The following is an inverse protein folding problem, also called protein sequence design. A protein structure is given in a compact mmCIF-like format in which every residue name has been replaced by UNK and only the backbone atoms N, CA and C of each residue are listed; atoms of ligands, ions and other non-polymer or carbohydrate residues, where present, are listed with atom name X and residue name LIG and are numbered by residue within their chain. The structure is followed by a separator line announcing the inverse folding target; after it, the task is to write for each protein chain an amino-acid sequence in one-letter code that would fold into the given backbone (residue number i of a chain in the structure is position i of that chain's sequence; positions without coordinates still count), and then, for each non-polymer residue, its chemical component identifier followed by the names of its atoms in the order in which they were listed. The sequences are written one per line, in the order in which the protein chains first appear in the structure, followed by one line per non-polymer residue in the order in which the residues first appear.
data_IF_040161223758
#
_entry.id   IF_040161223758
#
_cell.length_a   1.000
_cell.length_b   1.000
_cell.length_c   1.000
_cell.angle_alpha   90.00
_cell.angle_beta   90.00
_cell.angle_gamma   90.00
#
_symmetry.space_group_name_H-M   'P 1'
#
loop_
_entity.id
_entity.type
_entity.pdbx_description
1 polymer ?
#
# COMPACT_ATOMS: atom_id res chain seq x y z
N UNK A 1 -65.95 30.75 -15.78
CA UNK A 1 -66.31 29.75 -14.84
C UNK A 1 -66.56 28.68 -14.99
N UNK A 2 -66.11 27.57 -13.93
CA UNK A 2 -66.56 26.06 -14.27
C UNK A 2 -65.58 24.98 -15.22
N UNK A 3 -64.48 24.63 -14.31
CA UNK A 3 -64.07 23.31 -13.99
C UNK A 3 -64.80 22.09 -14.05
N UNK A 4 -65.09 20.95 -15.30
CA UNK A 4 -65.91 19.63 -15.23
C UNK A 4 -64.10 18.76 -15.64
N UNK A 5 -63.47 18.10 -14.62
CA UNK A 5 -63.55 16.92 -14.17
C UNK A 5 -63.34 15.85 -14.86
N UNK A 6 -61.87 15.06 -14.78
CA UNK A 6 -61.49 13.61 -15.41
C UNK A 6 -62.99 12.50 -15.39
N UNK A 7 -63.00 11.67 -16.36
CA UNK A 7 -63.68 10.57 -16.33
C UNK A 7 -62.79 9.68 -17.06
N UNK A 8 -61.94 8.90 -16.84
CA UNK A 8 -61.46 7.40 -16.99
C UNK A 8 -62.42 6.57 -16.96
N UNK A 9 -62.64 5.98 -18.57
CA UNK A 9 -63.17 4.56 -18.58
C UNK A 9 -62.08 3.17 -18.03
N UNK A 10 -62.46 2.87 -17.14
CA UNK A 10 -62.05 1.43 -16.51
C UNK A 10 -63.10 0.17 -17.79
N UNK A 11 -62.40 -0.07 -18.76
CA UNK A 11 -62.64 -1.60 -19.14
C UNK A 11 -61.82 -1.97 -20.56
N UNK A 12 -61.21 -3.19 -20.22
CA UNK A 12 -60.85 -3.82 -20.83
C UNK A 12 -61.58 -4.10 -22.45
N UNK A 13 -61.19 -4.37 -23.58
CA UNK A 13 -61.12 -4.75 -24.71
C UNK A 13 -60.59 -4.20 -25.82
N UNK A 14 -59.78 -5.24 -26.67
CA UNK A 14 -59.06 -5.08 -27.71
C UNK A 14 -59.82 -4.64 -28.67
N UNK A 15 -59.73 -2.70 -29.22
CA UNK A 15 -60.65 -2.62 -30.16
C UNK A 15 -59.83 -1.18 -30.12
N UNK A 16 -59.45 -1.07 -31.07
CA UNK A 16 -58.42 0.15 -31.71
C UNK A 16 -59.60 0.96 -32.35
N UNK A 17 -59.94 2.52 -32.08
CA UNK A 17 -60.85 3.37 -32.91
C UNK A 17 -60.45 3.85 -34.33
N UNK A 18 -61.86 2.75 -35.07
CA UNK A 18 -61.22 3.46 -36.52
C UNK A 18 -61.97 4.73 -36.88
N UNK A 19 -61.10 5.40 -37.34
CA UNK A 19 -62.03 6.80 -37.86
C UNK A 19 -61.78 6.56 -39.49
N UNK A 20 -62.98 6.70 -39.91
CA UNK A 20 -63.40 6.51 -41.42
C UNK A 20 -63.01 7.76 -42.03
N UNK A 21 -61.71 7.66 -42.56
CA UNK A 21 -61.88 8.92 -43.78
C UNK A 21 -62.28 8.33 -45.47
N UNK A 22 -63.24 9.17 -45.91
CA UNK A 22 -63.34 9.22 -47.33
C UNK A 22 -62.85 9.98 -48.09
N UNK A 23 -62.38 8.63 -48.87
CA UNK A 23 -61.61 9.56 -50.52
C UNK A 23 -62.79 9.44 -51.33
N UNK A 24 -62.29 10.58 -52.44
CA UNK A 24 -63.44 10.88 -53.64
C UNK A 24 -64.18 9.88 -54.81
N UNK A 25 -63.41 9.02 -54.37
CA UNK A 25 -64.24 7.79 -55.62
C UNK A 25 -64.17 6.26 -55.14
N UNK A 26 -65.08 6.22 -53.80
CA UNK A 26 -65.91 5.21 -53.76
C UNK A 26 -65.14 4.10 -53.64
N UNK A 27 -64.17 3.70 -53.54
CA UNK A 27 -63.55 2.61 -53.23
C UNK A 27 -63.14 2.18 -51.78
N UNK A 28 -63.06 1.11 -51.11
CA UNK A 28 -62.57 1.07 -49.40
C UNK A 28 -60.88 0.47 -49.60
N UNK A 29 -60.39 1.54 -49.38
CA UNK A 29 -58.85 1.66 -49.09
C UNK A 29 -58.72 1.18 -47.74
N UNK A 30 -58.44 -0.27 -47.20
CA UNK A 30 -57.99 -0.64 -45.48
C UNK A 30 -56.58 -0.17 -45.77
N UNK A 31 -56.43 0.79 -45.01
CA UNK A 31 -54.84 1.45 -44.44
C UNK A 31 -54.49 0.71 -43.06
N UNK A 32 -53.43 -0.56 -43.33
CA UNK A 32 -53.34 -0.88 -41.87
C UNK A 32 -52.13 0.24 -41.63
N UNK A 33 -52.37 0.76 -40.39
CA UNK A 33 -51.24 0.65 -39.89
C UNK A 33 -50.58 -0.14 -39.74
N UNK A 34 -49.54 -0.36 -39.78
CA UNK A 34 -48.80 -1.46 -39.44
C UNK A 34 -47.72 -0.54 -38.61
N UNK A 35 -48.04 -0.88 -37.05
CA UNK A 35 -47.03 -0.15 -36.25
C UNK A 35 -46.38 -1.24 -36.17
N UNK A 36 -44.98 -0.97 -36.84
CA UNK A 36 -43.56 -1.70 -36.36
C UNK A 36 -42.57 -1.09 -35.34
N UNK A 37 -43.53 -1.94 -34.03
CA UNK A 37 -42.13 -1.52 -33.21
C UNK A 37 -40.67 -1.91 -33.46
N UNK A 38 -39.63 -0.64 -33.75
CA UNK A 38 -38.51 -1.01 -33.95
C UNK A 38 -38.32 -1.64 -32.53
N UNK A 39 -37.86 -2.61 -31.90
CA UNK A 39 -37.80 -3.44 -31.07
C UNK A 39 -35.81 -3.10 -30.72
N UNK A 40 -35.64 -1.94 -30.39
CA UNK A 40 -34.24 -1.59 -29.56
C UNK A 40 -33.64 -2.80 -29.02
N UNK A 41 -33.52 -3.65 -28.87
CA UNK A 41 -33.16 -5.35 -28.92
C UNK A 41 -31.73 -4.65 -28.16
N UNK A 42 -31.07 -4.00 -26.93
CA UNK A 42 -30.09 -3.97 -26.26
C UNK A 42 -29.94 -5.60 -26.42
N UNK A 43 -28.55 -6.11 -27.13
CA UNK A 43 -28.07 -7.64 -27.43
C UNK A 43 -27.18 -7.78 -25.75
N UNK A 44 -27.90 -7.84 -25.06
CA UNK A 44 -26.92 -8.31 -23.74
C UNK A 44 -25.93 -9.24 -24.05
N UNK A 45 -25.89 -10.51 -25.07
CA UNK A 45 -25.27 -11.27 -24.94
C UNK A 45 -24.04 -10.83 -26.10
N UNK A 46 -23.91 -9.96 -26.75
CA UNK A 46 -23.05 -8.74 -27.06
C UNK A 46 -22.60 -8.22 -26.07
N UNK A 47 -22.71 -7.45 -25.34
CA UNK A 47 -22.91 -6.63 -24.57
C UNK A 47 -21.42 -7.01 -23.39
N UNK A 48 -21.90 -8.54 -23.23
CA UNK A 48 -21.33 -9.27 -22.00
C UNK A 48 -20.48 -9.50 -22.51
N UNK A 49 -19.96 -10.25 -23.70
CA UNK A 49 -19.16 -10.57 -24.69
C UNK A 49 -18.01 -9.36 -24.50
N UNK A 50 -18.08 -8.08 -24.86
CA UNK A 50 -17.35 -7.27 -25.00
C UNK A 50 -16.92 -7.43 -23.48
N UNK A 51 -17.39 -6.54 -22.62
CA UNK A 51 -17.17 -6.75 -21.25
C UNK A 51 -16.19 -7.82 -20.83
N UNK A 52 -16.85 -9.26 -21.38
CA UNK A 52 -15.53 -10.09 -20.92
C UNK A 52 -14.76 -10.38 -21.77
N UNK A 53 -14.44 -9.67 -22.83
CA UNK A 53 -13.23 -9.87 -23.94
C UNK A 53 -12.21 -8.35 -23.16
N UNK A 54 -12.80 -6.97 -22.88
CA UNK A 54 -11.86 -5.98 -22.23
C UNK A 54 -11.58 -6.38 -20.79
N UNK A 55 -12.19 -7.18 -20.33
CA UNK A 55 -11.73 -7.51 -18.44
C UNK A 55 -10.36 -8.97 -18.82
N UNK A 56 -10.93 -9.41 -19.87
CA UNK A 56 -9.39 -10.60 -19.99
C UNK A 56 -8.44 -9.33 -20.60
N UNK A 57 -8.49 -8.65 -21.54
CA UNK A 57 -8.03 -8.08 -22.33
C UNK A 57 -6.85 -6.97 -21.13
N UNK A 58 -7.73 -6.64 -20.10
CA UNK A 58 -6.74 -5.92 -19.18
C UNK A 58 -6.12 -7.09 -18.12
N UNK A 59 -6.79 -7.95 -17.46
CA UNK A 59 -5.96 -8.98 -17.11
C UNK A 59 -4.77 -9.45 -17.89
N UNK A 60 -4.75 -9.64 -19.20
CA UNK A 60 -3.60 -9.94 -20.18
C UNK A 60 -2.59 -9.13 -19.87
N UNK A 61 -2.57 -7.85 -20.01
CA UNK A 61 -1.70 -6.48 -20.24
C UNK A 61 -1.14 -6.25 -18.31
N UNK A 62 -2.27 -6.62 -17.53
CA UNK A 62 -1.49 -6.53 -16.53
C UNK A 62 -0.52 -7.77 -15.91
N UNK A 63 -1.09 -8.63 -16.48
CA UNK A 63 -0.01 -10.08 -16.38
C UNK A 63 1.06 -9.99 -17.29
N UNK A 64 1.39 -9.00 -18.41
CA UNK A 64 2.49 -9.36 -19.02
C UNK A 64 2.99 -7.84 -18.38
N UNK A 65 2.71 -6.57 -17.70
CA UNK A 65 3.28 -5.77 -16.77
C UNK A 65 3.58 -6.43 -15.42
N UNK A 66 3.32 -7.50 -14.71
CA UNK A 66 3.77 -7.60 -13.64
C UNK A 66 4.92 -8.93 -13.65
N UNK A 67 4.64 -9.56 -15.22
CA UNK A 67 6.04 -10.70 -15.73
C UNK A 67 7.48 -9.41 -15.65
N UNK A 68 7.10 -8.52 -16.49
CA UNK A 68 8.00 -7.58 -16.63
C UNK A 68 8.92 -7.18 -15.18
N UNK A 69 7.64 -6.68 -14.27
CA UNK A 69 8.61 -6.75 -12.86
C UNK A 69 9.24 -7.31 -12.45
N UNK A 70 8.76 -8.39 -12.43
CA UNK A 70 9.31 -10.23 -11.98
C UNK A 70 10.53 -10.26 -12.63
N UNK A 71 11.06 -9.98 -13.99
CA UNK A 71 11.82 -10.87 -14.73
C UNK A 71 13.32 -9.50 -14.44
N UNK A 72 12.51 -8.17 -14.06
CA UNK A 72 13.58 -6.99 -14.55
C UNK A 72 13.80 -5.96 -12.74
N UNK A 73 15.01 -6.78 -12.39
CA UNK A 73 14.70 -5.70 -10.69
C UNK A 73 14.92 -4.37 -10.93
N UNK A 74 15.87 -3.75 -12.18
CA UNK A 74 15.58 -2.32 -12.15
C UNK A 74 14.11 -1.22 -12.29
N UNK A 75 13.49 -2.51 -13.39
CA UNK A 75 12.41 -1.29 -13.35
C UNK A 75 11.79 -2.01 -12.41
N UNK A 76 11.41 -2.72 -11.36
CA UNK A 76 10.77 -2.93 -10.25
C UNK A 76 11.47 -1.75 -9.41
N UNK A 77 11.85 -2.33 -9.27
CA UNK A 77 13.31 -1.09 -8.00
C UNK A 77 12.79 0.49 -8.10
N UNK A 78 12.13 0.85 -9.76
CA UNK A 78 11.92 1.71 -9.83
C UNK A 78 10.08 2.36 -9.82
N UNK A 79 9.68 1.23 -10.27
CA UNK A 79 8.15 1.32 -10.11
C UNK A 79 8.26 1.46 -8.54
N UNK A 80 8.57 0.27 -7.97
CA UNK A 80 8.64 0.91 -6.03
C UNK A 80 8.83 1.90 -5.81
N UNK A 81 9.90 2.50 -5.91
CA UNK A 81 10.21 3.76 -5.71
C UNK A 81 9.41 5.05 -5.78
N UNK A 82 8.69 4.85 -7.20
CA UNK A 82 7.64 5.56 -7.35
C UNK A 82 6.50 5.25 -6.70
N UNK A 83 6.01 4.33 -6.26
CA UNK A 83 4.46 3.53 -5.03
C UNK A 83 4.92 4.10 -4.21
N UNK A 84 5.81 3.83 -3.66
CA UNK A 84 6.43 4.19 -2.19
C UNK A 84 6.03 6.04 -2.10
N UNK A 85 6.77 6.70 -2.94
CA UNK A 85 6.63 8.09 -2.73
C UNK A 85 5.31 8.20 -2.76
N UNK A 86 4.59 7.73 -3.69
CA UNK A 86 3.02 8.47 -3.81
C UNK A 86 2.04 7.86 -2.71
N UNK A 87 2.63 6.49 -1.75
CA UNK A 87 1.68 6.14 -0.69
C UNK A 87 2.44 6.76 0.97
N UNK A 88 3.85 7.71 0.42
CA UNK A 88 4.26 8.07 1.66
C UNK A 88 3.88 9.47 1.88
N UNK A 89 2.53 9.57 2.17
CA UNK A 89 1.87 10.81 2.44
C UNK A 89 2.23 11.51 4.12
N UNK A 90 3.31 12.67 4.03
CA UNK A 90 3.14 13.21 5.55
C UNK A 90 1.97 13.99 5.53
N UNK A 91 0.80 13.88 4.85
CA UNK A 91 -0.70 14.24 5.71
C UNK A 91 -1.83 13.69 6.05
N UNK A 92 -1.06 12.42 6.16
CA UNK A 92 -2.06 11.34 6.46
C UNK A 92 -1.81 10.91 8.13
N UNK A 93 -2.71 12.00 8.80
CA UNK A 93 -2.64 11.95 10.11
C UNK A 93 -2.61 10.77 11.07
N UNK A 94 -3.29 9.60 10.25
CA UNK A 94 -3.05 8.50 10.95
C UNK A 94 -1.63 7.84 10.99
N UNK A 95 -1.14 7.37 9.89
CA UNK A 95 -0.08 7.28 9.28
C UNK A 95 1.31 7.83 10.10
N UNK A 96 1.27 9.28 10.38
CA UNK A 96 2.09 10.34 11.04
C UNK A 96 1.88 10.40 12.59
N UNK A 97 0.75 10.02 13.08
CA UNK A 97 0.01 9.73 14.52
C UNK A 97 1.06 8.39 14.88
N UNK A 98 0.66 7.18 14.26
CA UNK A 98 1.62 6.09 14.69
C UNK A 98 3.47 6.03 14.77
N UNK A 99 3.59 7.33 13.32
CA UNK A 99 5.06 7.24 13.10
C UNK A 99 5.39 8.27 14.33
N UNK A 100 5.15 9.08 14.82
CA UNK A 100 5.62 10.19 15.15
C UNK A 100 5.33 10.35 16.83
N UNK A 101 4.04 9.99 16.73
CA UNK A 101 3.85 10.14 18.29
C UNK A 101 4.11 8.29 19.17
N UNK A 102 3.39 7.47 18.23
CA UNK A 102 3.72 6.41 19.04
C UNK A 102 4.57 5.67 19.17
N UNK A 103 5.58 5.52 17.94
CA UNK A 103 7.09 5.19 17.64
C UNK A 103 8.16 6.19 18.14
N UNK A 104 8.60 7.43 17.49
CA UNK A 104 9.79 8.07 17.45
C UNK A 104 9.72 9.01 18.41
N UNK A 105 8.76 9.73 18.82
CA UNK A 105 8.97 11.01 19.95
C UNK A 105 8.91 10.09 21.31
N UNK A 106 8.39 9.14 21.74
CA UNK A 106 8.52 8.16 22.77
C UNK A 106 9.35 7.47 23.07
N UNK A 107 10.31 7.00 22.06
CA UNK A 107 11.61 6.30 22.05
C UNK A 107 12.97 6.94 22.56
N UNK A 108 12.72 7.94 23.06
CA UNK A 108 14.15 8.87 22.85
C UNK A 108 15.12 8.63 21.76
N UNK A 109 15.18 8.66 20.80
CA UNK A 109 15.47 9.56 19.94
C UNK A 109 17.17 10.45 19.72
N UNK A 110 18.16 10.10 19.73
CA UNK A 110 19.39 11.17 20.22
C UNK A 110 20.71 10.40 19.57
N UNK A 111 21.67 11.52 19.57
CA UNK A 111 22.93 11.18 19.13
C UNK A 111 22.69 11.33 18.07
N UNK A 112 24.20 9.94 17.11
CA UNK A 112 24.33 9.35 16.14
C UNK A 112 22.91 8.48 15.86
N UNK A 113 22.34 9.03 14.90
CA UNK A 113 21.04 8.19 14.40
C UNK A 113 21.25 7.31 13.13
N UNK A 114 21.44 6.31 13.14
CA UNK A 114 20.79 5.26 12.03
C UNK A 114 19.22 4.70 11.76
N UNK A 115 19.13 5.19 10.18
CA UNK A 115 17.94 4.37 9.56
C UNK A 115 18.00 3.51 9.06
N UNK A 116 17.62 2.34 9.45
CA UNK A 116 17.79 1.36 8.27
C UNK A 116 16.58 1.27 7.35
N UNK A 117 16.58 1.20 5.85
CA UNK A 117 15.38 1.33 5.26
C UNK A 117 14.86 2.77 5.17
N UNK A 118 15.21 4.25 5.10
CA UNK A 118 14.85 4.95 5.00
C UNK A 118 14.09 5.73 3.99
N UNK A 119 14.13 5.19 3.14
CA UNK A 119 13.06 4.74 2.19
C UNK A 119 12.77 6.50 1.60
N UNK A 120 12.05 6.87 1.91
CA UNK A 120 11.38 8.33 0.96
C UNK A 120 11.93 9.64 1.55
N UNK A 121 12.12 9.05 3.00
CA UNK A 121 12.18 9.69 3.91
C UNK A 121 11.09 10.36 5.03
N UNK A 122 10.10 9.51 5.20
CA UNK A 122 9.03 9.67 5.51
C UNK A 122 9.14 10.01 7.23
N UNK A 123 10.00 9.43 7.96
CA UNK A 123 10.31 10.02 9.19
C UNK A 123 10.32 11.03 9.76
N UNK A 124 11.20 11.84 8.82
CA UNK A 124 11.90 13.45 8.54
C UNK A 124 10.66 14.90 9.33
N UNK A 125 9.31 14.23 9.08
CA UNK A 125 8.65 15.08 10.20
C UNK A 125 8.76 14.97 11.46
N UNK A 126 9.28 14.10 11.80
CA UNK A 126 9.10 12.98 13.45
C UNK A 126 10.45 13.88 13.73
N UNK A 127 11.41 14.14 13.42
CA UNK A 127 12.74 13.87 13.43
C UNK A 127 13.39 15.23 13.34
N UNK A 128 13.12 16.47 12.40
CA UNK A 128 13.73 17.27 11.88
C UNK A 128 14.15 18.33 13.18
N UNK A 129 12.93 18.97 13.99
CA UNK A 129 13.21 19.21 15.13
C UNK A 129 13.62 18.60 16.39
N UNK A 130 14.49 17.38 16.30
CA UNK A 130 14.66 16.67 17.30
C UNK A 130 16.00 17.62 17.75
N UNK A 131 16.46 18.29 18.65
CA UNK A 131 17.59 19.02 19.06
C UNK A 131 18.69 17.92 19.35
N UNK A 132 18.24 16.72 20.33
CA UNK A 132 18.85 15.53 20.64
C UNK A 132 19.36 14.70 19.20
N UNK A 133 19.45 14.80 18.23
CA UNK A 133 20.03 14.70 17.02
C UNK A 133 21.58 15.08 16.91
N UNK A 134 22.65 14.16 16.81
CA UNK A 134 23.97 14.94 16.48
C UNK A 134 23.93 14.66 14.82
N UNK A 135 23.89 13.62 14.68
CA UNK A 135 24.00 13.19 13.02
C UNK A 135 23.12 11.88 12.41
N UNK A 136 22.53 11.66 11.32
CA UNK A 136 21.98 10.94 10.67
C UNK A 136 22.22 10.06 9.55
N UNK A 137 22.55 9.07 9.75
CA UNK A 137 22.74 7.93 8.36
C UNK A 137 21.57 7.28 8.02
N UNK A 138 20.96 7.43 6.78
CA UNK A 138 20.26 6.34 5.97
C UNK A 138 20.74 5.19 5.14
N UNK A 139 20.16 4.33 5.68
CA UNK A 139 20.95 2.75 4.41
C UNK A 139 19.61 2.61 4.06
N UNK A 140 19.66 2.51 2.50
CA UNK A 140 18.83 2.59 1.26
C UNK A 140 19.47 1.97 0.03
N UNK A 141 18.99 0.17 -0.76
CA UNK A 141 19.98 0.02 -1.25
C UNK A 141 19.13 0.02 -2.75
N UNK A 142 18.03 0.72 -2.28
CA UNK A 142 17.38 0.93 -4.18
C UNK A 142 17.47 2.39 -4.53
N UNK A 143 18.97 2.65 -5.39
CA UNK A 143 19.44 4.03 -5.82
C UNK A 143 17.81 4.83 -6.20
N UNK A 144 16.86 4.44 -6.51
CA UNK A 144 15.95 5.08 -7.56
C UNK A 144 14.89 5.55 -6.27
N UNK A 145 14.71 5.18 -4.91
CA UNK A 145 14.49 5.86 -3.87
C UNK A 145 15.27 7.18 -3.52
N UNK A 146 16.49 7.10 -3.91
CA UNK A 146 17.12 8.68 -3.18
C UNK A 146 16.96 10.09 -3.59
N UNK A 147 16.14 10.38 -4.66
CA UNK A 147 16.22 11.41 -5.31
C UNK A 147 14.54 12.15 -4.77
N UNK A 148 13.98 11.10 -4.10
CA UNK A 148 12.92 10.90 -3.35
C UNK A 148 12.91 11.44 -1.96
N UNK A 149 14.22 10.97 -1.99
CA UNK A 149 14.58 11.19 -0.35
C UNK A 149 15.26 12.55 0.02
N UNK A 150 16.07 12.33 -0.65
CA UNK A 150 16.65 13.94 -0.98
C UNK A 150 15.81 15.57 -1.12
N UNK A 151 14.73 15.06 -2.43
CA UNK A 151 13.26 15.67 -2.22
C UNK A 151 12.54 16.56 -1.72
N UNK A 152 12.13 15.04 -0.69
CA UNK A 152 11.42 14.89 0.29
C UNK A 152 12.10 16.06 1.76
N UNK A 153 13.41 15.57 1.92
CA UNK A 153 13.70 15.90 3.51
C UNK A 153 14.38 17.56 2.77
N UNK A 154 14.49 17.90 2.15
CA UNK A 154 14.62 19.43 1.43
C UNK A 154 13.71 20.48 2.27
N UNK A 155 12.95 19.82 1.91
CA UNK A 155 11.38 20.85 3.03
C UNK A 155 11.05 20.93 4.13
N UNK A 156 12.35 20.25 5.38
CA UNK A 156 12.54 20.50 6.37
C UNK A 156 14.07 21.61 6.66
N UNK A 157 13.64 22.25 7.70
CA UNK A 157 15.60 22.77 8.16
C UNK A 157 15.55 21.73 9.24
N UNK A 158 16.90 20.85 8.89
CA UNK A 158 17.49 20.07 9.87
C UNK A 158 18.25 20.44 10.00
N UNK A 159 18.61 20.76 11.46
CA UNK A 159 19.85 21.12 12.23
C UNK A 159 20.91 20.20 12.12
N UNK A 160 21.02 19.33 11.65
CA UNK A 160 22.18 18.19 11.73
C UNK A 160 22.27 17.61 10.57
N UNK A 161 23.59 16.66 10.38
CA UNK A 161 24.70 16.53 8.84
C UNK A 161 23.28 15.35 8.86
N UNK A 162 22.95 15.31 7.46
CA UNK A 162 22.25 14.12 6.84
C UNK A 162 22.92 13.41 6.15
N UNK A 163 23.21 11.88 5.69
CA UNK A 163 23.83 11.12 4.85
C UNK A 163 22.30 9.90 4.48
N UNK A 164 22.52 9.43 3.03
CA UNK A 164 22.45 8.39 2.42
C UNK A 164 23.53 7.35 2.06
N UNK A 165 23.32 6.22 2.72
CA UNK A 165 24.11 5.23 2.19
C UNK A 165 23.19 3.75 0.95
N UNK A 166 24.14 3.93 -0.40
CA UNK A 166 23.14 3.08 -0.89
C UNK A 166 24.11 1.62 -0.93
N UNK A 167 23.63 1.00 0.41
CA UNK A 167 24.17 -0.41 1.15
C UNK A 167 23.29 -1.41 1.23
N UNK A 168 23.23 -2.36 1.52
CA UNK A 168 22.51 -3.56 2.42
C UNK A 168 22.77 -3.49 3.61
N UNK A 169 21.36 -3.11 4.15
CA UNK A 169 21.89 -3.38 5.71
C UNK A 169 22.24 -4.68 6.47
N UNK A 170 22.34 -5.70 5.26
CA UNK A 170 23.37 -7.14 6.10
C UNK A 170 24.70 -6.48 6.05
N UNK A 171 25.53 -5.63 5.63
CA UNK A 171 26.70 -4.94 5.95
C UNK A 171 26.74 -3.82 6.07
N UNK A 172 27.16 -3.37 7.09
CA UNK A 172 27.41 -1.36 7.42
C UNK A 172 28.63 -1.73 7.68
N UNK A 173 29.50 -2.04 6.77
CA UNK A 173 30.90 -1.76 6.80
C UNK A 173 31.57 -0.11 7.21
N UNK A 174 30.91 0.52 6.47
CA UNK A 174 31.13 2.17 6.58
C UNK A 174 30.78 2.71 7.75
N UNK A 175 30.20 1.95 8.80
CA UNK A 175 29.35 2.38 9.99
C UNK A 175 30.51 1.44 11.02
N UNK A 176 30.94 2.34 11.87
CA UNK A 176 32.36 1.65 12.86
C UNK A 176 31.04 0.38 14.00
N UNK A 177 31.57 -0.31 14.37
CA UNK A 177 31.09 -0.86 15.92
C UNK A 177 30.78 0.27 16.88
N UNK A 178 29.80 -0.20 17.82
CA UNK A 178 29.79 1.13 19.04
C UNK A 178 30.18 2.70 18.71
N UNK A 179 29.40 3.13 17.68
CA UNK A 179 29.20 4.33 16.81
C UNK A 179 27.88 4.91 16.86
N UNK A 180 27.09 4.33 16.74
CA UNK A 180 25.32 4.91 17.27
C UNK A 180 25.05 4.52 18.02
N UNK A 181 23.80 5.85 18.66
CA UNK A 181 23.44 5.98 19.70
C UNK A 181 21.64 5.30 19.71
N UNK A 182 21.15 5.54 18.35
CA UNK A 182 19.49 5.21 17.90
C UNK A 182 19.71 4.41 16.48
N UNK A 183 19.36 3.09 16.44
CA UNK A 183 18.85 2.83 14.93
C UNK A 183 17.40 2.74 14.97
N UNK A 184 17.18 3.03 13.64
CA UNK A 184 15.50 3.02 13.16
C UNK A 184 15.25 2.34 12.19
N UNK A 185 14.03 1.15 12.41
CA UNK A 185 13.81 0.38 11.39
C UNK A 185 12.13 0.75 11.12
N UNK A 186 11.73 1.02 9.84
CA UNK A 186 10.44 1.11 9.96
C UNK A 186 9.95 0.31 8.47
N UNK A 187 9.25 -0.85 8.57
CA UNK A 187 8.70 -1.70 7.70
C UNK A 187 9.35 -2.20 6.60
N UNK A 188 10.75 -2.55 6.99
CA UNK A 188 11.98 -2.84 6.20
C UNK A 188 11.90 -4.58 6.05
N UNK A 189 11.88 -5.44 7.47
CA UNK A 189 12.37 -6.71 7.09
C UNK A 189 11.37 -7.20 6.00
N UNK A 190 10.15 -7.12 6.14
CA UNK A 190 9.19 -8.02 5.03
C UNK A 190 10.01 -8.45 3.71
N UNK A 191 10.56 -7.24 3.85
CA UNK A 191 10.91 -7.04 1.72
C UNK A 191 12.74 -8.00 1.73
N UNK A 192 12.75 -8.14 3.24
CA UNK A 192 14.62 -8.90 3.25
C UNK A 192 14.09 -10.13 3.57
N UNK A 193 14.87 -11.12 2.26
CA UNK A 193 14.59 -12.43 2.11
C UNK A 193 15.13 -13.20 3.00
N UNK A 194 14.68 -14.38 3.63
CA UNK A 194 15.51 -15.33 4.60
C UNK A 194 16.87 -15.82 4.49
N UNK A 195 17.70 -16.20 5.19
CA UNK A 195 17.63 -15.88 6.47
C UNK A 195 18.34 -14.56 6.64
N UNK A 196 18.08 -13.34 5.99
CA UNK A 196 19.32 -12.22 5.87
C UNK A 196 18.40 -11.06 6.99
N UNK A 197 17.00 -11.36 7.62
CA UNK A 197 16.81 -10.36 8.59
C UNK A 197 17.58 -10.85 10.01
N UNK A 198 18.14 -12.02 10.52
CA UNK A 198 18.72 -11.96 11.81
C UNK A 198 20.19 -11.37 11.28
N UNK A 199 20.58 -11.55 10.44
CA UNK A 199 21.93 -10.69 9.88
C UNK A 199 21.68 -9.14 10.14
N UNK A 200 21.04 -8.46 9.81
CA UNK A 200 20.71 -7.31 9.72
C UNK A 200 20.59 -6.84 11.19
N UNK A 201 19.54 -7.41 12.38
CA UNK A 201 20.01 -7.23 13.81
C UNK A 201 20.76 -7.08 14.29
N UNK A 202 22.28 -8.26 13.92
CA UNK A 202 23.56 -8.70 14.38
C UNK A 202 24.06 -7.28 14.05
N UNK A 203 23.94 -7.07 12.73
CA UNK A 203 24.72 -5.89 12.52
C UNK A 203 24.34 -4.63 13.31
N UNK A 204 23.01 -4.21 13.35
CA UNK A 204 22.50 -3.43 13.92
C UNK A 204 22.90 -3.43 15.52
N UNK A 205 22.95 -4.75 15.91
CA UNK A 205 23.78 -4.90 17.25
C UNK A 205 25.40 -4.53 17.47
N UNK A 206 25.72 -4.72 16.00
CA UNK A 206 27.60 -4.73 16.55
C UNK A 206 27.61 -3.20 16.60
N UNK A 207 27.05 -2.23 15.73
CA UNK A 207 26.83 -0.46 15.27
C UNK A 207 26.50 0.07 16.91
N UNK A 208 25.53 -0.35 17.05
CA UNK A 208 24.71 0.57 18.63
C UNK A 208 26.14 -0.07 19.36
N UNK A 209 26.37 1.50 20.44
CA UNK A 209 27.01 1.51 21.50
C UNK A 209 26.30 0.81 22.44
N UNK A 210 26.81 0.49 23.59
CA UNK A 210 26.41 -0.08 24.85
C UNK A 210 25.47 0.56 25.77
N UNK A 211 23.78 0.29 25.72
CA UNK A 211 23.23 0.78 26.15
C UNK A 211 22.58 1.78 25.08
N UNK A 212 22.63 1.36 23.91
CA UNK A 212 22.35 1.55 22.88
C UNK A 212 20.90 1.47 21.95
N UNK A 213 19.96 2.55 21.58
CA UNK A 213 18.67 2.07 21.18
C UNK A 213 17.98 1.68 19.84
N UNK A 214 17.40 0.42 19.79
CA UNK A 214 17.06 0.07 18.62
C UNK A 214 15.54 0.36 18.60
N UNK A 215 15.20 0.88 17.86
CA UNK A 215 13.53 1.32 17.83
C UNK A 215 13.11 0.90 16.32
N UNK A 216 11.74 0.24 16.67
CA UNK A 216 11.35 -0.50 14.93
C UNK A 216 9.66 -0.80 15.03
N UNK A 217 9.39 -0.81 14.04
CA UNK A 217 7.92 -0.87 13.32
C UNK A 217 7.81 -1.97 12.43
N UNK A 218 7.48 -2.93 12.35
CA UNK A 218 7.53 -4.11 11.09
C UNK A 218 6.09 -4.90 11.49
N UNK A 219 5.50 -4.80 9.75
CA UNK A 219 4.63 -5.78 9.59
C UNK A 219 4.98 -7.28 9.52
N UNK A 220 3.64 -7.75 10.01
CA UNK A 220 3.98 -9.29 10.47
C UNK A 220 2.56 -10.04 9.76
N UNK A 221 3.21 -11.09 9.25
CA UNK A 221 1.69 -12.07 9.08
C UNK A 221 0.63 -11.80 10.15
N UNK A 222 -0.63 -12.22 9.55
CA UNK A 222 -1.42 -12.36 10.88
C UNK A 222 -1.46 -13.81 11.20
N UNK A 223 -1.71 -13.17 12.46
CA UNK A 223 -1.89 -15.06 13.47
C UNK A 223 -2.84 -16.02 13.03
N UNK A 224 -2.56 -17.22 12.66
CA UNK A 224 -3.51 -17.84 12.02
C UNK A 224 -4.64 -18.69 12.75
N UNK A 225 -4.03 -18.30 14.29
CA UNK A 225 -5.48 -19.32 15.24
C UNK A 225 -6.05 -17.58 15.26
N UNK A 226 -5.90 -16.49 15.24
CA UNK A 226 -6.53 -15.56 15.74
C UNK A 226 -7.35 -14.85 14.90
N UNK A 227 -6.54 -14.63 13.26
CA UNK A 227 -7.05 -14.13 12.18
C UNK A 227 -7.14 -15.37 10.80
N UNK A 228 -7.57 -16.26 10.94
CA UNK A 228 -7.21 -17.25 9.96
C UNK A 228 -7.65 -16.89 8.40
N UNK A 229 -8.64 -15.97 8.34
CA UNK A 229 -9.11 -15.55 7.04
C UNK A 229 -8.00 -14.45 6.26
N UNK A 230 -7.70 -13.67 7.19
CA UNK A 230 -6.45 -12.29 6.74
C UNK A 230 -5.12 -13.32 6.58
N UNK A 231 -4.51 -14.38 7.39
CA UNK A 231 -3.95 -15.21 7.29
C UNK A 231 -3.87 -16.14 5.93
N UNK A 232 -5.10 -16.56 5.47
CA UNK A 232 -5.26 -16.93 4.26
C UNK A 232 -5.24 -16.06 3.27
N UNK A 233 -5.66 -15.12 3.13
CA UNK A 233 -5.67 -14.16 2.43
C UNK A 233 -4.02 -13.36 1.61
N UNK A 234 -3.28 -12.95 2.78
CA UNK A 234 -2.04 -12.81 3.07
C UNK A 234 -1.37 -13.42 2.31
N UNK A 235 -1.22 -15.24 2.29
CA UNK A 235 -0.71 -16.42 1.64
C UNK A 235 -0.94 -16.25 -0.11
N UNK A 236 -2.31 -15.94 -0.05
CA UNK A 236 -2.70 -15.90 -1.68
C UNK A 236 -2.14 -14.83 -2.50
N UNK A 237 -2.14 -13.76 -1.92
CA UNK A 237 -1.98 -12.60 -2.41
C UNK A 237 -0.68 -12.39 -2.79
N UNK A 238 0.31 -13.09 -1.46
CA UNK A 238 1.68 -12.89 -1.68
C UNK A 238 3.03 -13.01 -2.73
N UNK A 239 2.53 -13.69 -3.83
CA UNK A 239 3.26 -13.71 -5.31
C UNK A 239 3.07 -12.04 -5.73
N UNK A 240 1.98 -11.50 -5.81
CA UNK A 240 1.58 -10.63 -6.23
C UNK A 240 2.19 -9.33 -5.76
N UNK A 241 1.71 -9.13 -4.36
CA UNK A 241 2.34 -9.03 -3.38
C UNK A 241 3.91 -8.32 -3.59
N UNK A 242 4.65 -9.25 -3.42
CA UNK A 242 6.10 -9.63 -3.29
C UNK A 242 6.83 -8.68 -4.74
N UNK A 243 6.02 -8.73 -6.06
CA UNK A 243 6.06 -7.90 -7.48
C UNK A 243 6.35 -6.75 -7.13
N UNK A 244 4.89 -6.37 -6.68
CA UNK A 244 4.48 -4.49 -6.50
C UNK A 244 5.44 -3.78 -5.38
N UNK A 245 5.37 -4.93 -4.41
CA UNK A 245 6.24 -4.44 -2.72
C UNK A 245 7.94 -4.63 -2.87
N UNK A 246 8.33 -4.61 -3.90
CA UNK A 246 9.87 -5.33 -4.24
C UNK A 246 10.70 -6.34 -3.40
N UNK A 247 9.80 -7.29 -3.29
CA UNK A 247 9.97 -8.31 -2.63
C UNK A 247 9.66 -8.78 -1.43
N UNK A 248 8.74 -7.77 -0.69
CA UNK A 248 7.55 -7.94 0.36
C UNK A 248 6.85 -8.80 0.35
N UNK A 249 6.86 -9.49 1.72
CA UNK A 249 6.65 -10.76 2.27
C UNK A 249 5.67 -11.33 3.80
N UNK A 250 4.36 -11.88 3.54
CA UNK A 250 4.25 -11.61 5.24
C UNK A 250 4.80 -12.75 6.08
N UNK A 251 5.94 -12.85 6.77
CA UNK A 251 6.58 -12.78 7.63
C UNK A 251 6.12 -12.99 9.17
N UNK A 252 6.77 -14.17 9.60
CA UNK A 252 6.24 -13.88 11.19
C UNK A 252 7.68 -13.46 12.13
N UNK A 253 7.71 -11.96 11.61
CA UNK A 253 9.28 -11.21 11.68
C UNK A 253 9.53 -11.20 13.19
N UNK A 254 8.25 -11.77 14.48
CA UNK A 254 8.72 -11.50 15.78
C UNK A 254 9.72 -12.49 16.22
N UNK A 255 9.64 -14.01 15.06
CA UNK A 255 10.58 -14.68 15.26
C UNK A 255 12.16 -14.28 15.50
N UNK A 256 12.25 -13.70 14.48
CA UNK A 256 14.16 -12.94 14.44
C UNK A 256 14.51 -12.01 15.57
N UNK A 257 13.15 -11.42 16.19
CA UNK A 257 13.25 -10.60 17.66
C UNK A 257 13.13 -11.44 18.67
N UNK A 258 12.22 -12.62 18.79
CA UNK A 258 12.77 -13.60 19.60
C UNK A 258 14.05 -14.05 19.85
N UNK A 259 14.93 -14.18 18.53
CA UNK A 259 16.03 -14.95 18.63
C UNK A 259 16.90 -13.74 19.10
N UNK A 260 16.61 -12.63 18.84
CA UNK A 260 17.87 -11.79 19.54
C UNK A 260 17.60 -11.28 21.03
N UNK A 261 17.13 -12.50 21.98
CA UNK A 261 16.23 -11.97 23.51
C UNK A 261 18.52 -12.58 24.12
N UNK A 262 18.89 -13.21 23.83
CA UNK A 262 20.54 -13.71 23.79
C UNK A 262 21.23 -12.60 23.62
N UNK A 263 21.39 -11.64 22.99
CA UNK A 263 22.44 -10.86 22.34
C UNK A 263 21.72 -9.72 22.81
N UNK A 264 20.86 -9.02 22.62
CA UNK A 264 20.22 -7.95 23.05
C UNK A 264 20.07 -7.97 24.83
N UNK A 265 20.69 -6.79 25.79
CA UNK A 265 19.96 -6.94 26.88
C UNK A 265 18.77 -6.97 27.10
N UNK A 266 17.88 -6.20 26.40
CA UNK A 266 16.21 -5.96 26.86
C UNK A 266 15.67 -6.17 24.81
N UNK A 267 14.45 -6.61 25.03
CA UNK A 267 13.37 -7.12 23.71
C UNK A 267 12.43 -6.77 23.98
N UNK A 268 11.38 -5.95 23.62
CA UNK A 268 10.56 -5.38 24.42
C UNK A 268 9.45 -5.26 22.94
N UNK A 269 8.72 -5.87 22.96
CA UNK A 269 7.36 -5.44 21.72
C UNK A 269 5.83 -5.54 22.13
N UNK A 270 5.39 -4.77 21.19
CA UNK A 270 3.57 -5.59 21.39
C UNK A 270 3.15 -5.46 19.88
N UNK A 271 1.80 -5.98 19.76
CA UNK A 271 1.40 -6.20 18.22
C UNK A 271 0.19 -4.73 18.62
N UNK A 272 0.35 -4.54 17.48
CA UNK A 272 -0.34 -3.00 16.76
C UNK A 272 -0.55 -3.58 15.46
N UNK A 273 -1.66 -2.07 15.27
CA UNK A 273 -2.37 -2.30 13.72
C UNK A 273 -1.54 -0.93 13.12
N UNK A 274 -1.19 -1.09 11.89
CA UNK A 274 -0.64 -0.30 10.91
C UNK A 274 -2.42 0.49 9.90
N UNK A 275 -2.08 1.88 10.09
CA UNK A 275 -3.56 2.56 9.49
C UNK A 275 -3.86 2.11 8.05
N UNK A 276 -3.99 1.38 7.60
CA UNK A 276 -3.63 0.89 6.05
C UNK A 276 -4.95 0.91 4.96
N UNK A 277 -5.14 1.42 4.16
CA UNK A 277 -6.78 1.05 3.37
C UNK A 277 -6.38 -0.72 2.87
N UNK A 278 -5.74 -1.02 2.61
CA UNK A 278 -5.02 -2.84 3.03
C UNK A 278 -5.40 -3.10 4.24
N UNK A 279 -6.49 -3.65 4.57
CA UNK A 279 -7.03 -5.16 5.74
C UNK A 279 -5.80 -6.03 5.73
N UNK A 280 -5.11 -6.33 4.55
CA UNK A 280 -4.49 -7.17 5.14
C UNK A 280 -2.62 -7.35 5.20
N UNK A 281 -2.74 -6.08 5.40
CA UNK A 281 -1.17 -5.06 5.73
C UNK A 281 -1.65 -4.68 7.28
N UNK A 282 -2.79 -4.80 7.51
CA UNK A 282 -2.83 -3.96 8.89
C UNK A 282 -1.85 -4.40 10.38
N UNK A 283 -1.46 -6.03 10.07
CA UNK A 283 -0.83 -6.40 11.32
C UNK A 283 0.80 -6.53 11.05
N UNK A 284 1.02 -5.26 12.77
CA UNK A 284 2.58 -5.16 13.01
C UNK A 284 2.51 -4.96 14.48
N UNK A 285 3.80 -5.23 14.81
CA UNK A 285 4.56 -4.90 15.61
C UNK A 285 5.92 -3.64 15.93
N UNK A 286 5.40 -3.59 17.33
CA UNK A 286 6.35 -2.08 17.40
C UNK A 286 7.04 -2.35 18.74
N UNK A 287 8.20 -1.87 18.94
CA UNK A 287 8.99 -1.88 20.07
C UNK A 287 10.25 -1.71 20.00
N UNK A 288 11.36 -2.14 20.93
CA UNK A 288 13.05 -1.63 20.83
C UNK A 288 13.33 -2.08 21.57
N UNK A 289 14.89 -2.62 21.05
CA UNK A 289 16.05 -3.35 21.20
C UNK A 289 16.97 -2.34 22.33
N UNK A 290 17.44 -2.81 23.05
CA UNK A 290 18.99 -2.29 23.83
C UNK A 290 19.92 -3.09 23.56
N UNK A 291 20.92 -2.62 23.39
CA UNK A 291 22.21 -3.20 23.31
C UNK A 291 23.01 -3.43 24.89
#
# INVERSE_FOLDING_TARGET
MATVIAAWPETAGDNVPTVPCLSADGHLLVLSAGASRVRYGVNMGRILRFLFGTLSFIIALIAIGLGYLKLDNVYRQKFFASFLNKISDPNNSAIMNLRCNELLKHSNVKGHVLEIGAGTGINFPCLYNNTRIKSYIGIEPNIHIHPYFYNFIKQWDIPYKVRLLNNSATDMHEVESNSIDTVIMTLVLCSVPDPLPEKILLEAHRILKPGGHFIFFEHVVANPKTNPFIYGFQKTIEPFWAIIGDGCQFKPITNYFDAMKNVYSKVKYKHTDWPSPFFFVKDAVKGKLIK
#
